data_IF_123880334980
#
_entry.id   IF_123880334980
#
_cell.length_a   1.000
_cell.length_b   1.000
_cell.length_c   1.000
_cell.angle_alpha   90.00
_cell.angle_beta   90.00
_cell.angle_gamma   90.00
#
_symmetry.space_group_name_H-M   'P 1'
#
loop_
_entity.id
_entity.type
_entity.pdbx_description
1 polymer ?
#
# COMPACT_ATOMS: atom_id res chain seq x y z
N UNK A 1 7.70 -43.23 -26.35
CA UNK A 1 6.42 -41.98 -25.50
C UNK A 1 6.19 -41.90 -24.36
N UNK A 2 6.76 -41.11 -23.39
CA UNK A 2 6.55 -41.18 -21.84
C UNK A 2 5.87 -39.78 -21.48
N UNK A 3 4.92 -39.90 -21.19
CA UNK A 3 4.43 -38.73 -20.73
C UNK A 3 5.10 -37.83 -19.53
N UNK A 4 5.56 -36.27 -19.41
CA UNK A 4 5.92 -35.88 -18.22
C UNK A 4 5.23 -35.61 -17.25
N UNK A 5 5.49 -35.86 -16.27
CA UNK A 5 5.19 -36.11 -14.94
C UNK A 5 5.01 -34.09 -14.53
N UNK A 6 3.70 -34.29 -13.57
CA UNK A 6 3.66 -32.87 -12.70
C UNK A 6 4.53 -32.53 -11.79
N UNK A 7 5.36 -31.52 -12.23
CA UNK A 7 5.71 -30.77 -10.80
C UNK A 7 5.51 -30.73 -9.94
N UNK A 8 5.15 -31.00 -8.75
CA UNK A 8 4.34 -30.15 -7.44
C UNK A 8 4.87 -28.66 -7.44
N UNK A 9 4.82 -27.91 -8.02
CA UNK A 9 5.16 -26.29 -7.44
C UNK A 9 4.72 -26.12 -5.85
N UNK A 10 6.10 -26.32 -4.98
CA UNK A 10 5.73 -25.71 -3.69
C UNK A 10 5.51 -24.77 -3.40
N UNK A 11 4.31 -24.14 -3.12
CA UNK A 11 4.38 -22.55 -2.42
C UNK A 11 4.82 -22.47 -1.65
N UNK A 12 6.31 -21.34 -1.32
CA UNK A 12 6.70 -20.83 0.10
C UNK A 12 5.73 -20.41 0.43
N UNK A 13 5.22 -20.14 2.22
CA UNK A 13 5.14 -19.40 2.74
C UNK A 13 5.16 -18.23 2.44
N UNK A 14 4.65 -17.67 2.04
CA UNK A 14 5.00 -15.70 2.21
C UNK A 14 4.09 -15.81 3.49
N UNK A 15 4.25 -14.98 4.43
CA UNK A 15 3.43 -14.12 5.39
C UNK A 15 1.92 -13.90 4.84
N UNK A 16 0.93 -14.08 5.20
CA UNK A 16 -0.58 -13.51 4.66
C UNK A 16 -0.20 -11.59 4.94
N UNK A 17 -0.08 -11.83 3.69
CA UNK A 17 -0.48 -9.57 4.18
C UNK A 17 -1.77 -9.08 5.26
N UNK A 18 -1.52 -8.09 5.43
CA UNK A 18 -2.52 -8.12 6.59
C UNK A 18 -4.00 -7.87 5.63
N UNK A 19 -4.73 -7.43 7.20
CA UNK A 19 -6.19 -7.75 6.39
C UNK A 19 -6.43 -6.94 5.75
N UNK A 20 -7.06 -6.45 4.62
CA UNK A 20 -7.03 -4.80 3.62
C UNK A 20 -8.88 -4.31 4.34
N UNK A 21 -8.92 -5.35 5.16
CA UNK A 21 -10.05 -4.42 5.32
C UNK A 21 -9.41 -2.93 6.19
N UNK A 22 -8.01 -3.24 6.46
CA UNK A 22 -7.13 -2.19 7.41
C UNK A 22 -6.21 -1.25 6.04
N UNK A 23 -6.21 -1.96 5.31
CA UNK A 23 -6.01 -1.32 4.20
C UNK A 23 -6.81 -0.29 3.40
N UNK A 24 -7.74 -0.46 3.37
CA UNK A 24 -9.02 0.13 2.36
C UNK A 24 -9.53 1.24 3.70
N UNK A 25 -10.08 0.85 4.71
CA UNK A 25 -10.31 1.33 5.53
C UNK A 25 -9.35 2.89 6.72
N UNK A 26 -7.95 2.47 5.74
CA UNK A 26 -6.65 3.25 6.02
C UNK A 26 -6.97 3.88 4.76
N UNK A 27 -7.14 3.57 3.86
CA UNK A 27 -7.24 4.67 3.15
C UNK A 27 -7.82 5.71 2.75
N UNK A 28 -9.08 5.35 2.68
CA UNK A 28 -10.28 6.31 2.53
C UNK A 28 -9.90 7.10 3.86
N UNK A 29 -9.71 6.98 5.15
CA UNK A 29 -9.65 7.58 6.12
C UNK A 29 -8.02 8.94 6.29
N UNK A 30 -7.38 8.04 5.25
CA UNK A 30 -6.22 9.30 5.05
C UNK A 30 -6.60 9.41 3.70
N UNK A 31 -7.29 9.78 2.93
CA UNK A 31 -6.91 9.75 1.57
C UNK A 31 -7.16 11.74 1.36
N UNK A 32 -8.02 12.59 2.02
CA UNK A 32 -8.34 13.94 2.75
C UNK A 32 -6.53 14.51 2.41
N UNK A 33 -6.18 13.78 3.65
CA UNK A 33 -4.88 13.76 3.95
C UNK A 33 -3.72 13.85 2.55
N UNK A 34 -3.66 12.40 2.13
CA UNK A 34 -3.21 11.89 0.68
C UNK A 34 -3.28 13.13 -0.32
N UNK A 35 -4.44 13.86 -0.60
CA UNK A 35 -4.68 14.63 -1.70
C UNK A 35 -4.32 16.02 -1.06
N UNK A 36 -3.77 16.38 0.12
CA UNK A 36 -2.58 17.57 0.03
C UNK A 36 -1.36 17.59 -0.38
N UNK A 37 -1.12 16.08 -0.74
CA UNK A 37 0.51 15.92 -0.84
C UNK A 37 1.50 16.92 -0.37
N UNK A 38 1.45 16.71 1.05
CA UNK A 38 2.29 17.44 1.96
C UNK A 38 3.43 16.41 3.15
N UNK A 39 3.19 15.10 2.85
CA UNK A 39 3.54 13.79 2.54
C UNK A 39 3.18 12.81 1.75
N UNK A 40 4.62 12.75 1.27
CA UNK A 40 4.32 11.50 0.56
C UNK A 40 5.29 10.22 0.35
N UNK A 41 4.85 9.37 -0.55
CA UNK A 41 5.76 8.11 -0.48
C UNK A 41 5.91 8.03 -1.63
N UNK A 42 7.05 8.67 -2.38
CA UNK A 42 7.19 8.29 -3.64
C UNK A 42 7.40 6.77 -4.45
N UNK A 43 8.06 6.05 -3.86
CA UNK A 43 8.29 4.31 -3.88
C UNK A 43 10.35 4.65 -3.87
N UNK A 44 10.88 5.75 -3.61
CA UNK A 44 12.35 5.40 -3.65
C UNK A 44 12.68 4.79 -1.99
N UNK A 45 14.39 4.73 -2.39
CA UNK A 45 14.80 4.35 -1.29
C UNK A 45 16.00 5.15 -0.69
N UNK A 46 16.43 4.78 0.38
CA UNK A 46 18.02 5.79 1.23
C UNK A 46 18.89 4.64 0.75
N UNK A 47 20.52 5.07 0.96
CA UNK A 47 21.34 4.34 0.75
C UNK A 47 21.22 2.87 1.39
N UNK A 48 20.39 2.75 2.55
CA UNK A 48 20.16 1.20 3.13
C UNK A 48 19.24 0.54 2.59
N UNK A 49 18.11 0.93 2.30
CA UNK A 49 17.35 0.04 1.56
C UNK A 49 15.98 0.70 1.74
N UNK A 50 16.00 1.30 2.44
CA UNK A 50 14.42 1.83 3.54
C UNK A 50 13.54 2.73 2.42
N UNK A 51 12.44 3.03 2.87
CA UNK A 51 11.38 4.02 2.38
C UNK A 51 11.67 5.24 2.39
N UNK A 52 11.75 5.91 1.58
CA UNK A 52 11.96 7.35 1.78
C UNK A 52 10.23 8.02 1.35
N UNK A 53 10.30 8.82 2.35
CA UNK A 53 8.87 9.63 3.17
C UNK A 53 9.17 11.07 2.56
N UNK A 54 8.98 11.76 1.95
CA UNK A 54 9.31 13.37 1.87
C UNK A 54 8.16 14.22 2.02
N UNK A 55 8.67 15.17 2.95
CA UNK A 55 7.58 16.14 3.64
C UNK A 55 7.86 17.41 3.26
N UNK A 56 6.78 18.09 2.54
CA UNK A 56 7.22 19.55 2.20
C UNK A 56 6.52 20.70 3.17
N UNK A 57 7.48 21.04 3.98
CA UNK A 57 7.15 22.13 4.98
C UNK A 57 6.62 23.45 4.37
N UNK A 58 6.92 23.53 3.58
CA UNK A 58 6.76 24.87 2.32
C UNK A 58 5.40 25.03 2.06
N UNK A 59 4.74 23.73 1.80
CA UNK A 59 3.49 23.46 1.61
C UNK A 59 2.39 24.61 1.95
N UNK A 60 1.82 25.19 1.33
CA UNK A 60 0.30 25.94 1.85
C UNK A 60 -0.41 24.82 2.75
N UNK A 61 -0.82 23.81 1.61
CA UNK A 61 -1.61 22.99 2.51
C UNK A 61 -1.50 22.51 3.63
N UNK A 62 -0.33 22.90 4.58
CA UNK A 62 -0.27 22.72 6.06
C UNK A 62 -1.19 23.46 6.52
N UNK A 63 -1.71 24.71 6.18
CA UNK A 63 -3.42 25.43 6.99
C UNK A 63 -4.24 24.96 6.30
N UNK A 64 -4.84 23.59 5.72
CA UNK A 64 -5.57 23.38 5.58
C UNK A 64 -6.86 22.65 7.13
N UNK A 65 -8.05 22.69 7.26
CA UNK A 65 -8.34 22.31 8.30
C UNK A 65 -8.37 20.83 8.59
N UNK A 66 -8.29 19.78 7.69
CA UNK A 66 -7.87 18.31 7.60
C UNK A 66 -6.52 17.97 8.30
N UNK A 67 -5.50 18.98 8.33
CA UNK A 67 -4.39 18.57 8.91
C UNK A 67 -3.87 18.99 10.33
N UNK A 68 -4.44 17.70 10.96
CA UNK A 68 -4.46 17.71 12.66
C UNK A 68 -3.11 16.50 13.31
N UNK A 69 -2.81 16.39 14.72
CA UNK A 69 -1.97 15.69 15.02
C UNK A 69 -2.37 14.25 14.72
N UNK A 70 -3.95 13.77 14.84
CA UNK A 70 -4.59 12.55 14.89
C UNK A 70 -4.17 12.39 12.97
N UNK A 71 -4.62 12.92 12.09
CA UNK A 71 -4.89 13.08 10.60
C UNK A 71 -3.36 12.99 10.37
N UNK A 72 -2.32 13.40 10.62
CA UNK A 72 -0.96 12.93 10.34
C UNK A 72 -0.54 11.85 10.95
N UNK A 73 -0.64 11.40 11.61
CA UNK A 73 -0.34 10.38 12.54
C UNK A 73 -0.63 9.26 11.63
N UNK A 74 -1.45 8.84 11.69
CA UNK A 74 -2.67 8.13 10.89
C UNK A 74 -2.02 7.64 9.38
N UNK A 75 -1.80 9.17 8.92
CA UNK A 75 -1.07 9.25 7.19
C UNK A 75 0.18 8.50 7.74
N UNK A 76 1.02 9.13 8.67
CA UNK A 76 2.35 8.12 8.50
C UNK A 76 2.40 6.82 9.22
N UNK A 77 1.28 6.16 9.88
CA UNK A 77 1.24 4.41 9.62
C UNK A 77 0.44 4.42 8.66
N UNK A 78 -0.26 4.77 7.83
CA UNK A 78 -0.57 4.28 6.48
C UNK A 78 0.45 3.96 5.42
N UNK A 79 0.90 5.02 5.52
CA UNK A 79 2.70 5.15 4.70
C UNK A 79 3.81 3.87 5.12
N UNK A 80 3.82 4.00 6.40
CA UNK A 80 4.23 2.71 6.71
C UNK A 80 4.30 1.23 6.71
N UNK A 81 2.90 1.39 6.38
CA UNK A 81 1.86 -0.19 5.71
C UNK A 81 2.54 -0.28 4.15
N UNK A 82 2.36 0.58 3.23
CA UNK A 82 2.57 0.15 1.92
C UNK A 82 4.03 -0.49 1.67
N UNK A 83 5.03 -0.40 1.92
CA UNK A 83 5.90 -0.92 1.86
C UNK A 83 5.99 -2.49 2.13
N UNK A 84 6.55 -3.11 1.38
CA UNK A 84 6.75 -4.85 1.61
C UNK A 84 7.20 -4.87 3.16
N UNK A 85 7.09 -6.02 3.76
CA UNK A 85 7.32 -6.59 4.94
C UNK A 85 8.70 -6.27 5.00
N UNK A 86 10.06 -7.03 4.31
CA UNK A 86 11.05 -6.47 4.56
C UNK A 86 11.78 -5.51 4.58
N UNK A 87 11.18 -4.68 3.80
CA UNK A 87 11.42 -2.73 3.85
C UNK A 87 11.23 -2.03 4.95
N UNK A 88 9.85 -2.48 5.22
CA UNK A 88 8.73 -1.96 6.35
C UNK A 88 9.67 -2.16 7.74
N UNK A 89 9.96 -3.37 7.84
CA UNK A 89 10.76 -3.56 9.08
C UNK A 89 12.10 -2.93 9.09
N UNK A 90 12.80 -2.29 8.23
CA UNK A 90 14.11 -1.41 8.12
C UNK A 90 13.49 0.31 8.72
N UNK A 91 12.27 0.42 9.00
CA UNK A 91 11.71 1.40 8.70
C UNK A 91 11.68 2.71 7.80
N UNK A 92 11.50 4.09 7.98
CA UNK A 92 11.10 5.08 6.83
C UNK A 92 12.51 5.52 7.32
N UNK A 93 12.77 6.54 6.37
CA UNK A 93 13.75 7.76 6.27
C UNK A 93 12.60 8.69 6.22
N UNK A 94 12.80 9.72 6.92
CA UNK A 94 11.56 10.53 6.62
C UNK A 94 12.68 11.95 5.66
N UNK A 95 12.20 12.84 5.03
CA UNK A 95 12.89 13.96 4.59
C UNK A 95 12.55 14.92 4.41
N UNK A 96 12.64 15.82 5.37
CA UNK A 96 11.87 17.41 5.73
C UNK A 96 12.33 18.40 4.41
N UNK A 97 11.98 19.02 3.76
CA UNK A 97 12.03 19.88 2.77
C UNK A 97 11.33 21.12 3.86
N UNK A 98 12.61 21.99 4.42
CA UNK A 98 12.36 22.94 5.36
C UNK A 98 13.10 24.29 4.74
N UNK A 99 13.18 23.88 3.82
CA UNK A 99 14.32 25.57 3.04
C UNK A 99 13.60 26.53 3.07
N UNK A 100 12.06 26.62 2.77
CA UNK A 100 11.47 28.07 2.73
C UNK A 100 10.55 28.13 4.25
N UNK A 101 10.62 27.03 4.72
CA UNK A 101 9.42 26.94 6.35
C UNK A 101 9.52 25.80 6.90
N UNK A 102 10.09 25.15 8.29
CA UNK A 102 9.80 24.27 8.85
C UNK A 102 8.70 23.99 8.88
N UNK A 103 8.01 22.43 8.92
CA UNK A 103 6.44 21.86 8.97
C UNK A 103 5.67 22.30 10.50
N UNK A 104 4.81 22.27 10.26
CA UNK A 104 4.13 22.29 11.68
C UNK A 104 4.62 21.64 12.70
N UNK A 105 4.47 22.44 13.99
CA UNK A 105 4.37 21.47 15.47
C UNK A 105 3.33 20.08 14.91
N UNK A 106 2.46 20.38 14.23
CA UNK A 106 1.24 19.45 14.54
C UNK A 106 2.41 17.66 14.06
N UNK A 107 3.00 18.11 13.02
CA UNK A 107 3.34 17.07 12.27
C UNK A 107 4.56 16.63 13.32
N UNK A 108 5.49 17.08 14.02
CA UNK A 108 6.07 16.81 15.18
C UNK A 108 5.72 16.02 16.07
N UNK A 109 4.63 16.63 17.09
CA UNK A 109 3.82 16.16 17.81
C UNK A 109 2.99 14.61 16.82
N UNK A 110 2.66 14.26 15.81
CA UNK A 110 2.12 13.29 15.40
C UNK A 110 3.46 12.31 14.74
N UNK A 111 4.34 12.78 14.46
CA UNK A 111 5.91 11.79 14.39
C UNK A 111 5.95 11.23 15.91
N UNK A 112 5.90 11.62 17.06
CA UNK A 112 6.06 11.05 17.91
C UNK A 112 5.46 9.87 18.73
N UNK A 113 4.10 10.45 17.85
CA UNK A 113 2.57 9.54 18.07
C UNK A 113 2.64 8.40 17.81
N UNK A 114 3.12 8.42 15.76
CA UNK A 114 3.43 7.24 15.53
C UNK A 114 4.24 6.54 15.78
N UNK A 115 5.71 7.20 16.21
CA UNK A 115 6.37 6.11 17.02
C UNK A 115 6.12 5.79 18.02
N UNK A 116 5.35 5.68 18.83
CA UNK A 116 4.69 5.58 20.10
C UNK A 116 3.72 4.08 19.91
N UNK A 117 2.66 4.62 18.51
CA UNK A 117 2.08 3.26 17.79
C UNK A 117 2.72 2.09 17.26
N UNK A 118 3.68 2.64 16.41
CA UNK A 118 4.98 1.78 15.78
C UNK A 118 6.19 1.54 16.09
N UNK A 119 6.53 1.23 17.07
CA UNK A 119 8.17 1.26 16.96
C UNK A 119 8.93 0.87 15.27
N UNK A 120 9.62 2.03 15.72
CA UNK A 120 10.84 1.86 14.12
C UNK A 120 10.23 2.40 13.49
N UNK A 121 9.14 2.64 13.32
CA UNK A 121 8.01 2.80 12.08
C UNK A 121 9.04 4.26 11.40
N UNK A 122 9.60 4.93 12.09
CA UNK A 122 10.66 5.57 11.13
C UNK A 122 11.72 5.50 11.95
N UNK A 123 12.74 5.52 11.16
CA UNK A 123 14.33 5.10 11.24
C UNK A 123 14.89 6.41 11.51
N UNK A 124 14.80 7.17 10.41
CA UNK A 124 16.15 8.29 10.94
C UNK A 124 14.54 9.80 10.12
N UNK A 125 15.26 10.62 10.48
CA UNK A 125 14.57 12.02 10.14
C UNK A 125 15.77 12.78 9.52
N UNK A 126 15.59 12.79 8.37
CA UNK A 126 16.48 14.27 7.78
C UNK A 126 15.75 15.56 7.31
N UNK A 127 16.92 16.60 7.78
CA UNK A 127 16.02 17.68 7.27
C UNK A 127 16.84 18.44 6.52
N UNK A 128 16.25 19.09 5.51
CA UNK A 128 16.86 20.13 4.63
C UNK A 128 16.69 21.37 5.14
N UNK A 129 17.48 22.32 5.06
CA UNK A 129 16.92 23.52 5.68
C UNK A 129 18.02 24.55 4.80
N UNK A 130 17.99 25.77 4.43
CA UNK A 130 18.50 27.26 3.58
C UNK A 130 18.50 27.56 5.32
N UNK A 131 20.17 27.52 5.36
CA UNK A 131 20.65 28.73 6.36
C UNK A 131 20.46 29.93 6.34
N UNK A 132 20.42 30.88 4.89
CA UNK A 132 19.75 32.35 4.48
C UNK A 132 18.72 32.70 5.54
N UNK A 133 17.43 31.50 4.72
CA UNK A 133 16.13 31.63 4.48
C UNK A 133 15.58 31.37 6.12
N UNK A 134 16.00 30.19 6.81
CA UNK A 134 15.48 29.74 7.67
C UNK A 134 16.50 29.82 9.18
N UNK A 135 15.59 30.11 10.61
CA UNK A 135 16.47 29.73 11.87
C UNK A 135 16.74 28.75 11.88
N UNK A 136 17.56 28.42 12.78
CA UNK A 136 17.52 27.10 13.21
C UNK A 136 16.80 26.39 13.65
N UNK A 137 15.70 25.47 13.33
CA UNK A 137 15.11 24.39 14.02
C UNK A 137 15.00 24.33 15.16
N UNK A 138 13.65 24.42 15.83
CA UNK A 138 13.81 24.04 17.72
C UNK A 138 13.81 22.16 17.37
N UNK A 139 14.71 21.89 18.61
CA UNK A 139 15.24 20.77 18.73
C UNK A 139 14.01 20.26 20.05
N UNK A 140 13.09 19.17 19.07
CA UNK A 140 12.18 18.26 19.64
C UNK A 140 12.87 16.98 20.49
N UNK A 141 12.49 17.41 21.75
CA UNK A 141 12.68 16.39 22.66
C UNK A 141 11.95 14.75 22.34
N UNK A 142 13.12 13.85 22.12
CA UNK A 142 12.67 12.52 22.13
C UNK A 142 12.53 12.00 20.33
N UNK A 143 12.95 13.18 19.70
CA UNK A 143 13.29 13.03 18.17
C UNK A 143 14.62 13.24 17.51
N UNK A 144 15.63 11.99 17.28
CA UNK A 144 17.08 12.26 16.94
C UNK A 144 16.43 12.53 15.03
N UNK A 145 16.95 14.06 15.03
CA UNK A 145 16.63 14.67 13.68
C UNK A 145 18.26 15.22 12.95
N UNK A 146 19.17 14.21 11.55
CA UNK A 146 19.96 15.09 11.16
C UNK A 146 19.77 16.34 10.20
N UNK A 147 20.17 17.98 10.69
CA UNK A 147 20.09 18.98 10.06
C UNK A 147 21.25 18.80 9.31
N UNK A 148 20.83 18.95 7.44
CA UNK A 148 21.34 19.24 6.32
C UNK A 148 21.37 20.45 5.87
N UNK A 149 22.50 21.28 5.54
CA UNK A 149 22.61 22.85 4.63
C UNK A 149 22.87 22.80 3.29
N UNK A 150 22.60 21.37 2.37
CA UNK A 150 22.89 21.30 1.23
C UNK A 150 22.92 20.29 0.71
N UNK A 151 22.30 19.94 -0.62
CA UNK A 151 22.45 18.89 -1.38
C UNK A 151 23.21 17.73 -1.47
N UNK A 152 24.50 18.43 -1.26
CA UNK A 152 25.90 17.42 -0.81
C UNK A 152 25.43 16.46 0.26
N UNK A 153 25.26 17.44 1.55
CA UNK A 153 25.16 16.72 2.75
C UNK A 153 23.57 15.54 2.70
N UNK A 154 22.54 16.03 1.95
CA UNK A 154 21.24 15.18 1.95
C UNK A 154 21.70 13.59 0.81
N UNK A 155 22.44 13.90 -0.21
CA UNK A 155 22.94 13.02 -0.96
C UNK A 155 24.15 11.66 -0.20
N UNK A 156 24.72 11.94 1.26
CA UNK A 156 25.17 11.22 1.61
C UNK A 156 24.20 9.97 2.36
N UNK A 157 22.88 10.40 2.79
CA UNK A 157 21.61 9.48 2.89
C UNK A 157 20.86 9.12 2.04
N UNK A 158 19.93 10.08 1.15
CA UNK A 158 19.69 9.43 0.10
C UNK A 158 20.25 9.71 -1.26
N UNK A 159 20.19 9.22 -2.42
CA UNK A 159 20.78 9.75 -3.34
C UNK A 159 19.82 10.71 -4.48
N UNK A 160 20.89 11.21 -5.20
CA UNK A 160 19.76 12.20 -6.02
C UNK A 160 19.06 11.68 -6.98
N UNK A 161 18.92 10.50 -7.44
CA UNK A 161 18.38 9.63 -8.05
C UNK A 161 16.67 8.87 -7.19
N UNK A 162 16.75 8.90 -6.03
CA UNK A 162 16.29 8.80 -4.85
C UNK A 162 15.08 9.68 -4.40
N UNK A 163 15.51 11.45 -4.92
CA UNK A 163 15.04 12.00 -4.34
C UNK A 163 13.81 12.86 -5.49
N UNK A 164 12.81 12.82 -5.27
CA UNK A 164 12.31 13.71 -6.35
C UNK A 164 12.70 14.68 -6.82
N UNK A 165 11.76 15.76 -8.04
CA UNK A 165 12.26 17.26 -8.06
C UNK A 165 11.84 18.08 -7.45
N UNK A 166 11.24 17.80 -6.26
CA UNK A 166 10.71 18.76 -5.72
C UNK A 166 11.88 19.00 -4.49
N UNK A 167 12.68 18.05 -4.20
CA UNK A 167 13.52 17.85 -3.33
C UNK A 167 14.94 18.28 -3.97
N UNK A 168 14.88 18.92 -5.61
CA UNK A 168 16.27 19.11 -5.93
C UNK A 168 17.01 17.30 -6.93
N UNK A 169 16.71 16.39 -7.03
CA UNK A 169 16.51 15.09 -7.22
C UNK A 169 15.69 14.92 -8.50
N UNK A 170 15.97 13.52 -8.90
CA UNK A 170 15.56 13.16 -10.38
C UNK A 170 14.60 11.88 -10.51
N UNK A 171 14.25 11.58 -8.92
CA UNK A 171 13.24 10.54 -9.18
C UNK A 171 12.23 11.02 -9.77
N UNK A 172 11.41 10.21 -10.86
CA UNK A 172 9.96 10.58 -11.61
C UNK A 172 8.91 10.19 -10.40
N UNK A 173 7.81 11.38 -9.68
CA UNK A 173 6.84 10.65 -9.29
C UNK A 173 5.72 12.31 -9.87
N UNK A 174 4.87 11.29 -9.95
CA UNK A 174 3.79 12.15 -9.66
C UNK A 174 2.45 11.72 -8.76
N UNK A 175 2.24 12.61 -8.26
CA UNK A 175 1.39 12.23 -6.86
C UNK A 175 -0.11 12.21 -7.10
N UNK A 176 -0.27 12.88 -8.28
CA UNK A 176 -1.74 12.49 -8.87
C UNK A 176 -2.06 10.76 -9.31
N UNK A 177 -1.22 10.79 -9.91
CA UNK A 177 -1.14 9.62 -10.93
C UNK A 177 -0.80 8.54 -9.72
N UNK A 178 -0.20 8.55 -8.94
CA UNK A 178 0.04 7.43 -7.56
C UNK A 178 -1.43 7.16 -7.04
N UNK A 179 -2.03 8.53 -6.81
CA UNK A 179 -3.42 8.78 -5.96
C UNK A 179 -4.22 7.63 -6.79
N UNK A 180 -4.76 7.99 -8.06
CA UNK A 180 -5.63 7.40 -8.98
C UNK A 180 -5.05 5.70 -9.01
N UNK A 181 -3.69 5.88 -9.52
CA UNK A 181 -3.22 4.08 -9.32
C UNK A 181 -3.81 3.22 -7.68
N UNK A 182 -3.46 3.81 -7.10
CA UNK A 182 -3.79 3.22 -5.65
C UNK A 182 -5.12 3.20 -5.31
N UNK A 183 -6.14 4.42 -5.94
CA UNK A 183 -7.33 4.17 -5.89
C UNK A 183 -7.77 2.96 -6.37
N UNK A 184 -7.63 2.90 -7.75
CA UNK A 184 -7.78 1.44 -8.45
C UNK A 184 -7.66 0.47 -7.81
N UNK A 185 -6.28 0.60 -7.25
CA UNK A 185 -5.58 -0.83 -6.99
C UNK A 185 -6.29 -1.62 -5.82
N UNK A 186 -6.88 -0.63 -4.79
CA UNK A 186 -7.55 -0.92 -3.63
C UNK A 186 -8.84 -1.38 -4.29
N UNK A 187 -10.01 -0.61 -4.78
CA UNK A 187 -11.17 -1.14 -5.44
C UNK A 187 -11.18 -2.52 -5.98
N UNK A 188 -9.88 -2.60 -6.77
CA UNK A 188 -10.00 -4.17 -7.86
C UNK A 188 -9.54 -5.00 -6.36
N UNK A 189 -8.70 -4.59 -5.46
CA UNK A 189 -8.37 -5.61 -4.43
C UNK A 189 -9.53 -6.00 -3.53
N UNK A 190 -10.54 -5.24 -2.83
CA UNK A 190 -11.79 -4.91 -2.78
C UNK A 190 -12.77 -6.05 -2.94
N UNK A 191 -12.81 -5.75 -4.19
CA UNK A 191 -13.68 -6.78 -5.06
C UNK A 191 -13.57 -8.04 -5.43
N UNK A 192 -12.04 -8.62 -5.91
CA UNK A 192 -11.32 -9.86 -5.07
C UNK A 192 -11.72 -10.40 -3.96
N UNK A 193 -11.57 -9.87 -3.19
CA UNK A 193 -11.59 -10.40 -1.82
C UNK A 193 -13.50 -10.50 -1.23
N UNK A 194 -14.21 -9.78 -2.00
CA UNK A 194 -15.55 -10.26 -1.65
C UNK A 194 -15.80 -11.14 -2.64
N UNK A 195 -15.37 -11.71 -3.44
CA UNK A 195 -15.43 -12.98 -4.73
C UNK A 195 -14.87 -13.82 -4.00
N UNK A 196 -13.59 -13.74 -3.65
CA UNK A 196 -12.53 -14.85 -2.64
C UNK A 196 -13.98 -15.37 -1.55
N UNK A 197 -13.99 -14.63 -0.34
CA UNK A 197 -15.12 -14.90 0.52
C UNK A 197 -16.27 -15.42 0.29
N UNK A 198 -17.02 -15.40 -0.89
CA UNK A 198 -18.11 -16.14 -1.65
C UNK A 198 -17.86 -17.35 -1.72
N UNK A 199 -16.54 -17.39 -2.49
CA UNK A 199 -16.27 -18.58 -3.38
C UNK A 199 -15.88 -19.46 -1.57
N UNK A 200 -15.51 -19.09 -0.90
CA UNK A 200 -14.80 -19.82 0.23
C UNK A 200 -16.22 -20.14 1.12
N UNK A 201 -17.04 -19.17 0.84
CA UNK A 201 -18.36 -19.40 2.10
C UNK A 201 -18.99 -21.04 0.80
N UNK A 202 -18.88 -20.75 -0.26
CA UNK A 202 -19.71 -21.83 -1.33
C UNK A 202 -18.56 -23.27 -1.19
N UNK A 203 -17.70 -23.35 -1.16
CA UNK A 203 -16.51 -24.44 -0.86
C UNK A 203 -16.96 -25.11 0.71
N UNK A 204 -16.72 -24.13 1.32
CA UNK A 204 -17.08 -24.79 3.02
C UNK A 204 -18.78 -25.58 3.05
N UNK A 205 -20.01 -25.06 2.34
CA UNK A 205 -21.20 -25.42 2.71
C UNK A 205 -21.31 -26.57 1.75
N UNK A 206 -20.31 -27.11 0.49
CA UNK A 206 -20.11 -28.50 -0.08
C UNK A 206 -19.39 -29.32 0.65
N UNK A 207 -18.38 -29.45 1.15
CA UNK A 207 -17.13 -29.94 2.04
C UNK A 207 -18.11 -30.02 2.82
N UNK A 208 -19.02 -29.31 4.13
CA UNK A 208 -19.69 -29.64 4.87
C UNK A 208 -20.65 -30.50 4.66
N UNK A 209 -21.06 -31.10 3.55
CA UNK A 209 -22.20 -32.08 3.43
C UNK A 209 -21.12 -33.47 3.80
N UNK A 210 -21.96 -33.86 5.11
CA UNK A 210 -21.09 -35.76 5.00
C UNK A 210 -22.25 -36.30 4.14
N UNK A 211 -21.55 -37.75 3.91
CA UNK A 211 -22.44 -38.87 3.83
C UNK A 211 -23.22 -39.12 4.60
N UNK A 212 -24.62 -38.73 4.19
CA UNK A 212 -25.75 -38.64 4.57
C UNK A 212 -26.67 -40.53 3.73
N UNK A 213 -27.11 -40.76 5.02
CA UNK A 213 -27.64 -42.31 5.15
C UNK A 213 -29.00 -42.28 4.68
N UNK A 214 -29.89 -41.31 4.68
CA UNK A 214 -30.92 -41.16 4.64
C UNK A 214 -31.53 -40.33 3.33
N UNK A 215 -32.24 -41.09 2.18
CA UNK A 215 -32.40 -40.22 0.86
C UNK A 215 -32.85 -38.94 0.87
N UNK A 216 -33.60 -38.61 2.01
CA UNK A 216 -34.43 -37.20 2.51
C UNK A 216 -33.19 -36.56 3.05
N UNK A 217 -32.17 -36.58 3.53
CA UNK A 217 -31.17 -35.49 3.25
C UNK A 217 -30.03 -35.22 2.46
N UNK A 218 -29.86 -36.33 1.49
CA UNK A 218 -29.55 -36.24 -0.12
C UNK A 218 -30.22 -35.35 -0.80
N UNK A 219 -31.37 -35.39 -0.85
CA UNK A 219 -32.71 -34.25 -1.03
C UNK A 219 -32.42 -32.91 -0.78
N UNK A 220 -32.43 -32.66 0.42
CA UNK A 220 -31.76 -31.49 1.21
C UNK A 220 -30.40 -31.42 0.87
N UNK A 221 -29.40 -31.92 0.89
CA UNK A 221 -28.62 -31.50 0.42
C UNK A 221 -28.25 -30.98 -0.89
N UNK A 222 -28.41 -31.77 -2.12
CA UNK A 222 -28.66 -31.21 -3.47
C UNK A 222 -29.59 -30.23 -3.60
N UNK A 223 -31.07 -29.67 -2.84
CA UNK A 223 -31.21 -28.43 -2.98
C UNK A 223 -30.49 -27.25 -2.51
N UNK A 224 -29.41 -27.50 -1.18
CA UNK A 224 -28.78 -26.21 -0.50
C UNK A 224 -27.50 -26.66 -1.43
N UNK A 225 -27.08 -27.09 -2.53
CA UNK A 225 -25.86 -27.21 -3.23
C UNK A 225 -25.98 -26.31 -4.54
N UNK A 226 -27.73 -26.86 -4.84
CA UNK A 226 -28.16 -25.51 -6.38
C UNK A 226 -27.85 -24.10 -5.74
N UNK A 227 -28.68 -24.08 -4.54
CA UNK A 227 -29.06 -22.94 -4.02
C UNK A 227 -27.56 -22.02 -3.67
N UNK A 228 -26.51 -22.87 -3.05
CA UNK A 228 -25.35 -22.11 -3.14
C UNK A 228 -24.60 -22.08 -4.43
N UNK A 229 -24.24 -22.80 -5.57
CA UNK A 229 -24.03 -22.40 -6.80
C UNK A 229 -24.88 -21.33 -7.34
N UNK A 230 -26.16 -21.11 -7.77
CA UNK A 230 -26.76 -20.49 -7.82
C UNK A 230 -26.75 -18.62 -7.15
N UNK A 231 -26.50 -18.84 -5.66
CA UNK A 231 -26.04 -17.98 -5.12
C UNK A 231 -24.54 -16.94 -5.91
N UNK A 232 -23.68 -17.81 -6.38
CA UNK A 232 -22.05 -18.04 -6.73
C UNK A 232 -22.05 -17.46 -7.96
N UNK A 233 -23.11 -18.52 -9.24
CA UNK A 233 -22.84 -17.70 -10.39
C UNK A 233 -24.21 -16.27 -11.20
N UNK A 234 -24.97 -15.64 -9.70
CA UNK A 234 -25.85 -14.28 -10.07
C UNK A 234 -24.71 -13.29 -9.23
N UNK A 235 -23.80 -13.87 -8.46
CA UNK A 235 -23.11 -12.42 -7.71
C UNK A 235 -22.57 -11.74 -8.49
N UNK A 236 -23.02 -10.54 -8.63
CA UNK A 236 -22.73 -8.93 -9.41
C UNK A 236 -21.10 -8.88 -9.70
N UNK A 237 -20.47 -8.84 -8.66
CA UNK A 237 -18.72 -8.79 -8.17
C UNK A 237 -18.51 -10.09 -9.02
N UNK A 238 -18.45 -11.46 -8.72
CA UNK A 238 -17.75 -12.32 -9.55
C UNK A 238 -18.32 -11.94 -11.22
N UNK A 239 -19.30 -11.64 -11.37
CA UNK A 239 -19.80 -12.15 -13.00
C UNK A 239 -18.81 -10.38 -13.34
N UNK A 240 -19.08 -9.54 -12.58
CA UNK A 240 -17.80 -8.19 -13.12
C UNK A 240 -16.57 -8.45 -13.42
N UNK A 241 -15.91 -9.25 -12.17
CA UNK A 241 -14.91 -9.19 -12.39
C UNK A 241 -14.19 -10.63 -13.41
N UNK A 242 -14.94 -11.73 -13.77
CA UNK A 242 -15.24 -12.37 -14.66
C UNK A 242 -14.73 -11.66 -16.47
N UNK A 243 -16.13 -10.52 -16.41
CA UNK A 243 -15.99 -9.68 -17.45
C UNK A 243 -14.81 -8.86 -17.62
N UNK A 244 -14.65 -8.37 -16.58
CA UNK A 244 -13.37 -6.80 -16.63
C UNK A 244 -12.25 -6.80 -15.84
N UNK A 245 -12.50 -8.02 -15.15
CA UNK A 245 -11.39 -7.92 -14.49
C UNK A 245 -9.50 -8.35 -15.13
N UNK A 246 -9.47 -9.07 -16.32
CA UNK A 246 -9.05 -9.27 -16.93
C UNK A 246 -7.72 -7.50 -18.10
N UNK A 247 -9.61 -6.81 -18.31
CA UNK A 247 -8.81 -5.61 -18.67
C UNK A 247 -8.59 -4.24 -17.63
N UNK A 248 -9.19 -4.63 -16.37
CA UNK A 248 -8.55 -3.77 -15.06
C UNK A 248 -7.24 -4.19 -14.53
N UNK A 249 -6.57 -5.35 -14.89
CA UNK A 249 -5.10 -5.82 -14.36
C UNK A 249 -4.35 -5.43 -15.76
N UNK A 250 -4.89 -5.27 -16.82
CA UNK A 250 -4.25 -5.28 -18.06
C UNK A 250 -3.69 -3.20 -17.99
N UNK A 251 -4.79 -2.37 -17.51
CA UNK A 251 -4.79 -1.00 -17.46
C UNK A 251 -3.60 -1.32 -16.47
N UNK A 252 -3.53 -1.42 -15.36
CA UNK A 252 -2.92 -1.38 -13.99
C UNK A 252 -1.34 -1.99 -15.04
N UNK A 253 -1.00 -2.75 -15.40
CA UNK A 253 0.29 -3.00 -15.66
C UNK A 253 0.51 -2.36 -16.64
N UNK A 254 -0.35 -1.25 -17.73
CA UNK A 254 0.50 -0.05 -18.02
C UNK A 254 0.36 1.25 -17.23
N UNK A 255 -0.12 1.40 -16.21
CA UNK A 255 0.03 2.32 -15.74
C UNK A 255 1.34 1.91 -14.40
N UNK A 256 1.67 0.88 -14.17
CA UNK A 256 2.90 0.31 -13.78
C UNK A 256 4.00 1.23 -14.34
N UNK A 257 4.39 1.49 -15.57
CA UNK A 257 5.35 2.25 -16.77
C UNK A 257 5.54 3.64 -15.87
N UNK A 258 4.76 3.99 -15.39
CA UNK A 258 4.43 5.24 -14.71
C UNK A 258 5.28 5.54 -13.80
N UNK A 259 5.70 4.29 -12.73
CA UNK A 259 6.74 4.37 -11.47
C UNK A 259 7.91 3.28 -11.75
N UNK A 260 8.30 3.47 -12.98
CA UNK A 260 9.33 2.71 -13.07
C UNK A 260 10.37 2.04 -12.41
N UNK A 261 10.64 3.46 -11.18
CA UNK A 261 11.54 3.16 -10.36
C UNK A 261 11.18 2.94 -9.21
N UNK A 262 9.75 3.20 -8.34
CA UNK A 262 8.87 2.43 -7.49
C UNK A 262 9.19 1.02 -7.28
N UNK A 263 9.91 0.33 -6.32
CA UNK A 263 9.82 -1.15 -6.02
C UNK A 263 8.95 -1.69 -5.08
N UNK A 264 7.98 -0.67 -4.38
CA UNK A 264 6.81 -0.82 -3.96
C UNK A 264 5.45 -1.46 -4.35
N UNK A 265 5.63 -0.92 -6.15
CA UNK A 265 4.78 -0.84 -7.03
C UNK A 265 4.81 -2.12 -7.84
N UNK A 266 5.95 -2.53 -8.05
CA UNK A 266 6.70 -3.22 -9.30
C UNK A 266 6.34 -5.10 -8.70
N UNK A 267 6.45 -5.32 -7.84
CA UNK A 267 5.74 -6.52 -7.04
C UNK A 267 4.66 -6.72 -5.76
N UNK A 268 3.73 -5.87 -6.51
CA UNK A 268 2.85 -6.72 -5.36
C UNK A 268 2.55 -8.31 -5.62
N UNK A 269 2.34 -9.12 -4.73
CA UNK A 269 2.27 -10.74 -4.66
C UNK A 269 0.77 -10.50 -5.34
N UNK A 270 0.19 -9.71 -5.29
CA UNK A 270 -1.63 -9.45 -5.72
C UNK A 270 -1.43 -9.63 -7.16
N UNK A 271 -0.11 -9.15 -7.93
CA UNK A 271 -0.80 -9.41 -9.72
C UNK A 271 -0.30 -10.13 -9.97
N UNK A 272 0.69 -11.56 -8.97
CA UNK A 272 0.93 -13.23 -9.44
C UNK A 272 -0.11 -13.71 -8.72
N UNK A 273 -0.54 -13.49 -7.52
CA UNK A 273 -1.88 -13.80 -6.88
C UNK A 273 -3.36 -13.63 -7.74
N UNK A 274 -3.19 -12.43 -8.11
CA UNK A 274 -4.69 -11.99 -9.20
C UNK A 274 -4.37 -13.51 -11.00
N UNK A 275 -3.57 -13.40 -10.97
CA UNK A 275 -3.03 -13.99 -12.12
C UNK A 275 -3.80 -15.38 -11.86
N UNK A 276 -3.37 -16.28 -10.72
CA UNK A 276 -3.84 -17.61 -10.56
C UNK A 276 -4.85 -17.72 -10.38
N UNK A 277 -5.49 -17.02 -9.31
CA UNK A 277 -6.68 -17.11 -8.87
C UNK A 277 -7.51 -16.60 -10.00
N UNK A 278 -7.40 -15.77 -11.16
CA UNK A 278 -8.19 -15.56 -12.62
C UNK A 278 -7.88 -16.87 -13.17
N UNK A 279 -6.81 -17.41 -13.54
CA UNK A 279 -6.52 -18.48 -14.08
C UNK A 279 -7.21 -19.64 -14.13
N UNK A 280 -7.37 -19.76 -12.06
CA UNK A 280 -8.13 -21.11 -11.62
C UNK A 280 -9.14 -20.97 -11.66
N UNK A 281 -10.53 -20.05 -11.40
CA UNK A 281 -11.40 -19.62 -11.27
C UNK A 281 -12.76 -19.55 -12.48
N UNK A 282 -11.76 -18.63 -13.68
CA UNK A 282 -12.42 -17.82 -14.37
C UNK A 282 -12.39 -18.14 -15.97
N UNK A 283 -11.30 -19.34 -16.05
CA UNK A 283 -10.64 -20.07 -18.02
C UNK A 283 -10.95 -21.09 -18.00
N UNK A 284 -11.91 -21.48 -17.53
CA UNK A 284 -12.56 -23.17 -17.72
C UNK A 284 -13.89 -23.00 -18.15
#
# INVERSE_FOLDING_TARGET
>A
MEKPSLAQVQLLPSDPPPPPQAEESGFRGVRGMLDLGIICLPGSRDRTGRAVVEVHGGRKEWTSSLVSVQSVCKLLLYLHSIPRKEVRELGMTLVLDARRKPPSLHFYKALLMAQEHALHAVHSVVMLVDKDTCPRPEKHPGLQMDLVTSMKALNKTVEASQLTSDLGGTFTYSHSDWLQFHQRLLSFLAELRGADSLLQKAIKRVDGSKTTDSSQEVQRCIGEQEASMKEVLEDSRLVTLQREGGAVVARMRREEFRFPLSEDYRYRPVFKYLFTLINHFIIE
#
